data_IF_504887883173
#
_entry.id   IF_504887883173
#
_cell.length_a   1.000
_cell.length_b   1.000
_cell.length_c   1.000
_cell.angle_alpha   90.00
_cell.angle_beta   90.00
_cell.angle_gamma   90.00
#
_symmetry.space_group_name_H-M   'P 1'
#
loop_
_entity.id
_entity.type
_entity.pdbx_description
1 polymer ?
#
# COMPACT_ATOMS: atom_id res chain seq x y z
N UNK A 1 -12.12 -2.17 -11.43
CA UNK A 1 -10.67 -2.23 -11.01
C UNK A 1 -10.17 -3.70 -10.57
N UNK A 2 -9.56 -4.21 -11.36
CA UNK A 2 -9.13 -5.37 -10.46
C UNK A 2 -8.16 -5.18 -9.66
N UNK A 3 -8.39 -5.92 -8.38
CA UNK A 3 -7.12 -5.56 -7.12
C UNK A 3 -5.70 -6.96 -7.38
N UNK A 4 -6.16 -7.48 -8.30
CA UNK A 4 -4.65 -7.99 -8.47
C UNK A 4 -3.65 -6.98 -9.28
N UNK A 5 -3.95 -6.14 -9.95
CA UNK A 5 -2.94 -4.77 -10.38
C UNK A 5 -3.64 -3.51 -9.84
N UNK A 6 -4.37 -3.64 -8.19
CA UNK A 6 -4.42 -2.91 -7.78
C UNK A 6 -3.29 -2.46 -6.93
N UNK A 7 -3.16 -1.32 -6.29
CA UNK A 7 -2.37 -0.17 -5.38
C UNK A 7 -1.46 -1.11 -5.06
N UNK A 8 -2.32 -1.94 -3.79
CA UNK A 8 -2.06 -2.54 -2.72
C UNK A 8 -0.58 -3.73 -3.60
N UNK A 9 -0.83 -4.19 -4.70
CA UNK A 9 0.25 -5.62 -5.49
C UNK A 9 1.16 -4.55 -6.23
N UNK A 10 1.18 -2.94 -6.92
CA UNK A 10 2.22 -2.34 -7.21
C UNK A 10 2.77 -1.48 -6.17
N UNK A 11 2.10 -1.29 -5.08
CA UNK A 11 3.14 -0.86 -3.72
C UNK A 11 4.03 -1.73 -3.34
N UNK A 12 3.18 -3.37 -3.28
CA UNK A 12 4.13 -4.47 -2.63
C UNK A 12 5.40 -4.74 -3.79
N UNK A 13 5.45 -4.66 -5.20
CA UNK A 13 6.10 -4.63 -6.22
C UNK A 13 7.55 -3.80 -5.60
N UNK A 14 7.45 -2.33 -5.40
CA UNK A 14 7.76 -1.11 -5.08
C UNK A 14 8.93 -1.67 -3.78
N UNK A 15 8.27 -2.99 -2.99
CA UNK A 15 9.02 -3.04 -2.46
C UNK A 15 9.79 -4.33 -2.44
N UNK A 16 9.98 -4.70 -3.48
CA UNK A 16 10.84 -6.26 -4.24
C UNK A 16 12.41 -5.33 -4.28
N UNK A 17 13.47 -6.16 -3.54
CA UNK A 17 14.74 -5.69 -4.09
C UNK A 17 14.99 -6.55 -5.59
N UNK A 18 16.38 -5.96 -6.03
CA UNK A 18 17.14 -6.35 -7.18
C UNK A 18 16.86 -8.07 -7.75
N UNK A 19 16.84 -8.96 -6.45
CA UNK A 19 16.92 -10.43 -6.67
C UNK A 19 15.64 -10.83 -6.26
N UNK A 20 14.41 -10.06 -6.35
CA UNK A 20 12.98 -10.14 -6.42
C UNK A 20 12.73 -10.86 -4.52
N UNK A 21 13.14 -10.23 -4.30
CA UNK A 21 12.99 -10.77 -2.48
C UNK A 21 12.35 -9.40 -1.55
N UNK A 22 10.85 -10.09 -0.85
CA UNK A 22 10.46 -8.79 -0.42
C UNK A 22 10.92 -8.34 0.99
N UNK A 23 11.18 -6.50 0.88
CA UNK A 23 12.21 -5.83 2.02
C UNK A 23 11.18 -6.27 3.03
N UNK A 24 12.47 -6.35 4.56
CA UNK A 24 11.81 -6.85 6.00
C UNK A 24 11.16 -5.30 6.29
N UNK A 25 11.22 -4.04 6.08
CA UNK A 25 11.29 -3.00 6.24
C UNK A 25 9.30 -3.02 7.06
N UNK A 26 9.41 -2.75 8.06
CA UNK A 26 8.23 -2.50 8.85
C UNK A 26 6.92 -2.05 7.77
N UNK A 27 7.27 -0.52 7.11
CA UNK A 27 6.86 0.66 6.68
C UNK A 27 6.06 -0.34 5.68
N UNK A 28 6.94 -1.40 4.70
CA UNK A 28 5.94 -1.50 3.93
C UNK A 28 4.61 -2.25 3.93
N UNK A 29 4.76 -2.89 5.07
CA UNK A 29 3.54 -3.69 6.08
C UNK A 29 2.84 -2.52 5.89
N UNK A 30 2.91 -1.59 6.61
CA UNK A 30 2.06 -0.48 6.56
C UNK A 30 1.64 0.08 5.08
N UNK A 31 2.17 0.08 4.35
CA UNK A 31 2.07 1.10 3.15
C UNK A 31 1.25 -0.16 1.98
N UNK A 32 1.30 -1.29 2.29
CA UNK A 32 0.70 -2.42 1.58
C UNK A 32 -0.72 -2.31 2.19
N UNK A 33 -0.87 -2.47 3.33
CA UNK A 33 -2.71 -2.19 4.29
C UNK A 33 -3.05 -0.83 3.70
N UNK A 34 -2.71 0.11 3.63
CA UNK A 34 -2.92 1.54 3.29
C UNK A 34 -3.55 1.43 1.38
N UNK A 35 -2.57 0.75 0.81
CA UNK A 35 -2.88 0.29 -0.72
C UNK A 35 -4.07 -0.75 -0.96
N UNK A 36 -4.27 -1.39 0.26
CA UNK A 36 -5.46 -2.50 0.40
C UNK A 36 -6.87 -1.11 0.73
N UNK A 37 -6.88 -0.49 1.18
CA UNK A 37 -7.85 0.25 1.97
C UNK A 37 -8.00 1.09 0.85
N UNK A 38 -7.30 1.82 0.15
CA UNK A 38 -7.40 2.70 -1.11
C UNK A 38 -7.89 1.75 -2.22
N UNK A 39 -7.94 0.76 -2.03
CA UNK A 39 -8.09 -0.45 -3.19
C UNK A 39 -9.25 -0.61 -3.36
N UNK A 40 -10.10 -0.93 -1.74
CA UNK A 40 -11.21 -0.75 -1.44
C UNK A 40 -12.05 0.38 -1.97
N UNK A 41 -11.83 1.51 -1.57
CA UNK A 41 -12.23 2.56 -1.99
C UNK A 41 -12.60 3.26 -3.03
N UNK A 42 -11.50 3.18 -4.07
CA UNK A 42 -11.51 3.22 -5.38
C UNK A 42 -12.66 1.90 -5.93
N UNK A 43 -12.63 0.59 -5.51
CA UNK A 43 -13.72 -0.05 -5.91
C UNK A 43 -15.10 0.71 -5.38
N UNK A 44 -15.27 1.39 -4.53
CA UNK A 44 -16.52 1.66 -3.77
C UNK A 44 -16.89 0.81 -2.59
N UNK A 45 -16.37 -0.36 -2.24
CA UNK A 45 -16.56 -1.14 -1.08
C UNK A 45 -16.29 -0.18 0.28
N UNK A 46 -15.50 0.38 0.54
CA UNK A 46 -15.21 1.16 1.32
C UNK A 46 -15.51 2.73 1.51
N UNK A 47 -16.04 3.55 2.17
CA UNK A 47 -16.21 4.78 2.12
C UNK A 47 -16.07 5.78 3.34
N UNK A 48 -15.41 6.87 3.62
CA UNK A 48 -14.80 7.43 4.52
C UNK A 48 -17.06 8.34 4.62
N UNK A 49 -16.83 7.94 6.57
CA UNK A 49 -18.38 9.19 7.08
C UNK A 49 -17.53 9.85 7.76
N UNK A 50 -18.22 11.00 8.54
CA UNK A 50 -17.59 11.83 9.49
C UNK A 50 -16.61 11.08 10.67
N UNK A 51 -17.12 10.32 11.46
CA UNK A 51 -16.69 9.43 12.15
C UNK A 51 -16.23 7.87 12.32
N UNK A 52 -16.90 7.42 10.99
CA UNK A 52 -16.71 5.99 10.62
C UNK A 52 -16.56 5.70 9.23
N UNK A 53 -16.22 4.18 9.10
CA UNK A 53 -16.24 3.55 7.64
C UNK A 53 -17.28 2.94 7.29
N UNK A 54 -18.18 3.26 6.28
CA UNK A 54 -19.06 2.41 5.96
C UNK A 54 -18.44 1.23 4.56
N UNK A 55 -18.87 -0.20 5.19
CA UNK A 55 -18.10 -1.09 4.29
C UNK A 55 -19.28 -1.62 3.61
N UNK A 56 -19.26 -2.13 2.02
CA UNK A 56 -20.11 -3.07 1.40
C UNK A 56 -19.07 -5.00 1.62
N UNK A 57 -19.03 -5.85 2.46
CA UNK A 57 -19.06 -6.84 2.87
C UNK A 57 -19.24 -7.92 1.95
N UNK A 58 -19.21 -7.45 0.67
CA UNK A 58 -19.64 -8.34 -0.68
C UNK A 58 -17.92 -8.77 -1.09
N UNK A 59 -17.36 -9.93 -1.18
CA UNK A 59 -16.36 -10.37 -1.58
C UNK A 59 -15.75 -10.00 -2.63
N UNK A 60 -14.26 -9.45 -2.66
CA UNK A 60 -13.72 -9.09 -3.92
C UNK A 60 -12.93 -10.39 -4.73
N UNK A 61 -13.04 -11.45 -4.23
CA UNK A 61 -12.09 -12.40 -4.96
C UNK A 61 -10.81 -11.99 -4.39
N UNK A 62 -9.98 -11.14 -3.81
CA UNK A 62 -8.81 -11.00 -3.77
C UNK A 62 -8.23 -10.95 -2.32
N UNK A 63 -8.10 -12.35 -1.72
CA UNK A 63 -8.42 -12.54 -0.24
C UNK A 63 -7.74 -11.88 0.84
N UNK A 64 -6.41 -11.11 0.21
CA UNK A 64 -5.79 -10.17 1.34
C UNK A 64 -7.18 -8.57 1.95
N UNK A 65 -8.03 -8.37 0.56
CA UNK A 65 -9.31 -7.44 0.35
C UNK A 65 -10.09 -8.28 1.08
N UNK A 66 -10.53 -9.31 1.09
CA UNK A 66 -11.18 -9.75 2.02
C UNK A 66 -11.67 -10.11 3.41
N UNK A 67 -10.18 -10.72 3.26
CA UNK A 67 -9.98 -10.53 4.68
C UNK A 67 -9.72 -9.12 5.59
N UNK A 68 -9.72 -7.91 5.31
CA UNK A 68 -9.75 -6.06 5.77
C UNK A 68 -11.05 -6.26 5.71
N UNK A 69 -12.08 -6.85 4.42
CA UNK A 69 -13.29 -6.34 4.57
C UNK A 69 -13.83 -6.98 5.75
N UNK A 70 -13.43 -8.22 5.92
CA UNK A 70 -14.42 -9.48 7.01
C UNK A 70 -13.82 -8.44 8.71
N UNK A 71 -12.80 -7.93 8.65
CA UNK A 71 -12.14 -7.38 9.51
C UNK A 71 -13.16 -6.24 10.03
N UNK A 72 -13.03 -5.06 9.31
CA UNK A 72 -13.52 -4.19 9.46
C UNK A 72 -14.94 -4.45 9.77
N UNK A 73 -15.40 -5.00 8.68
CA UNK A 73 -17.37 -5.64 9.13
C UNK A 73 -17.18 -6.10 10.44
N UNK A 74 -16.12 -6.22 11.36
CA UNK A 74 -16.40 -7.34 12.79
C UNK A 74 -16.54 -6.54 13.75
N UNK A 75 -15.59 -4.91 13.24
CA UNK A 75 -14.66 -4.42 13.97
C UNK A 75 -15.28 -2.99 13.96
N UNK A 76 -16.63 -2.37 13.26
CA UNK A 76 -16.92 -1.13 12.66
C UNK A 76 -16.19 0.03 13.32
N UNK A 77 -16.05 0.02 14.83
CA UNK A 77 -15.99 1.37 15.87
C UNK A 77 -14.26 1.31 15.75
N UNK A 78 -13.33 0.51 15.58
CA UNK A 78 -11.59 0.52 15.20
C UNK A 78 -11.54 1.65 14.32
N UNK A 79 -10.68 2.50 15.00
CA UNK A 79 -10.01 3.40 14.14
C UNK A 79 -9.52 3.12 12.93
N UNK A 80 -9.12 4.06 11.65
CA UNK A 80 -8.14 4.08 10.47
C UNK A 80 -6.90 3.36 10.83
N UNK A 81 -6.01 4.05 11.60
CA UNK A 81 -4.87 4.10 12.67
C UNK A 81 -4.86 2.60 12.51
N UNK A 82 -6.02 1.88 13.97
CA UNK A 82 -6.27 0.80 14.31
C UNK A 82 -5.93 -0.29 13.31
N UNK A 83 -6.53 0.12 12.36
CA UNK A 83 -6.48 -0.83 10.75
C UNK A 83 -5.45 -0.29 10.24
N UNK A 84 -4.53 0.04 10.04
CA UNK A 84 -3.28 1.01 9.47
C UNK A 84 -2.57 -0.28 10.51
N UNK A 85 -2.63 -0.36 11.73
CA UNK A 85 -1.63 -1.15 12.41
C UNK A 85 -1.78 -2.49 12.57
N UNK A 86 -2.79 -3.34 11.82
CA UNK A 86 -3.07 -4.66 11.89
C UNK A 86 -2.06 -5.38 11.52
N UNK A 87 -1.58 -6.13 12.42
CA UNK A 87 0.22 -6.91 11.75
C UNK A 87 -0.28 -8.40 11.02
N UNK A 88 -1.89 -9.11 11.26
CA UNK A 88 -2.10 -10.33 10.28
C UNK A 88 -2.07 -10.09 8.99
N UNK A 89 -2.67 -8.79 8.53
CA UNK A 89 -2.52 -8.74 6.89
C UNK A 89 -0.84 -7.67 6.47
N UNK A 90 0.03 -8.53 5.63
CA UNK A 90 1.24 -7.63 5.58
C UNK A 90 1.83 -8.14 3.97
N UNK A 91 2.56 -7.75 3.81
CA UNK A 91 3.18 -7.31 2.49
C UNK A 91 3.49 -9.17 2.13
N UNK A 92 3.48 -10.38 2.62
CA UNK A 92 3.68 -12.07 1.81
C UNK A 92 1.85 -11.84 1.39
N UNK A 93 1.44 -11.34 2.12
CA UNK A 93 0.04 -11.69 1.89
C UNK A 93 -0.44 -11.35 0.52
N UNK A 94 -0.17 -10.36 0.24
CA UNK A 94 -0.63 -9.36 -0.99
C UNK A 94 0.39 -10.50 -2.33
N UNK A 95 1.88 -10.75 -1.96
CA UNK A 95 2.77 -11.20 -2.64
C UNK A 95 2.11 -12.74 -2.64
N UNK A 96 1.70 -13.31 -1.61
CA UNK A 96 0.85 -14.53 -1.83
C UNK A 96 -0.55 -14.45 -3.10
N UNK A 97 -1.24 -13.41 -2.77
CA UNK A 97 -2.55 -13.32 -3.57
C UNK A 97 -2.12 -12.55 -5.06
N UNK A 98 -1.18 -12.14 -5.14
CA UNK A 98 -0.56 -11.68 -6.85
C UNK A 98 -0.06 -12.89 -7.19
N UNK A 99 0.27 -13.75 -6.64
CA UNK A 99 1.24 -14.99 -7.23
C UNK A 99 -0.32 -16.05 -7.88
N UNK A 100 -1.44 -15.93 -6.78
CA UNK A 100 -2.06 -16.39 -7.22
C UNK A 100 -3.21 -16.50 -7.77
N UNK A 101 -3.15 -14.95 -8.27
CA UNK A 101 -3.79 -14.04 -9.49
C UNK A 101 -2.81 -14.20 -10.64
N UNK A 102 -1.73 -14.70 -10.58
CA UNK A 102 -0.87 -14.91 -11.90
C UNK A 102 -0.39 -13.87 -12.38
N UNK A 103 -0.32 -12.45 -11.56
CA UNK A 103 0.24 -11.58 -11.62
C UNK A 103 1.63 -11.05 -11.03
N UNK A 104 2.09 -12.16 -10.43
CA UNK A 104 3.20 -12.45 -10.06
C UNK A 104 4.00 -13.61 -10.14
N UNK A 105 5.18 -14.90 -10.41
CA UNK A 105 5.57 -15.50 -10.12
C UNK A 105 6.10 -15.85 -8.88
N UNK A 106 6.64 -16.77 -8.44
CA UNK A 106 6.99 -17.41 -7.01
C UNK A 106 7.81 -18.46 -7.37
N UNK A 107 9.60 -18.49 -7.37
CA UNK A 107 10.41 -19.30 -7.47
C UNK A 107 11.23 -19.62 -5.63
N UNK A 108 11.10 -20.53 -5.22
CA UNK A 108 10.87 -21.09 -3.82
C UNK A 108 12.96 -22.20 -3.98
N UNK A 109 13.96 -20.88 -3.57
CA UNK A 109 15.04 -21.64 -3.34
C UNK A 109 15.38 -22.17 -2.00
N UNK A 110 16.25 -22.57 -1.59
CA UNK A 110 16.43 -23.09 0.50
C UNK A 110 16.50 -22.26 1.24
N UNK A 111 16.59 -21.05 1.24
CA UNK A 111 16.36 -20.10 1.87
C UNK A 111 15.24 -18.75 1.97
N UNK A 112 14.72 -18.01 0.70
CA UNK A 112 14.04 -17.47 0.94
C UNK A 112 13.07 -17.15 -0.74
N UNK A 113 12.01 -17.03 -0.49
CA UNK A 113 11.23 -16.87 -2.05
C UNK A 113 11.48 -15.89 -2.79
N UNK A 114 11.55 -15.87 -3.96
CA UNK A 114 12.09 -15.07 -4.70
C UNK A 114 10.98 -14.53 -5.91
N UNK A 115 10.46 -13.53 -5.89
CA UNK A 115 9.10 -13.34 -6.99
C UNK A 115 9.45 -12.21 -8.19
N UNK A 116 8.76 -12.87 -9.04
CA UNK A 116 9.17 -11.97 -10.30
C UNK A 116 7.78 -11.02 -10.85
N UNK A 117 7.92 -10.02 -10.95
CA UNK A 117 6.35 -9.09 -11.74
C UNK A 117 6.59 -9.48 -12.66
N UNK A 118 5.29 -9.75 -13.21
CA UNK A 118 5.19 -9.98 -14.64
C UNK A 118 4.89 -9.10 -15.52
N UNK A 119 4.68 -8.00 -14.87
CA UNK A 119 4.23 -6.15 -15.82
C UNK A 119 5.67 -5.17 -15.22
N UNK A 120 6.89 -5.73 -15.54
CA UNK A 120 7.76 -4.67 -14.84
C UNK A 120 8.14 -3.37 -15.06
N UNK A 121 7.84 -3.50 -16.44
CA UNK A 121 7.28 -2.46 -17.08
C UNK A 121 5.82 -1.13 -16.39
N UNK A 122 5.40 -1.89 -15.58
CA UNK A 122 4.13 -0.83 -15.08
C UNK A 122 5.40 -0.39 -13.75
N UNK A 123 6.19 -1.29 -13.25
CA UNK A 123 6.61 -0.95 -11.66
C UNK A 123 7.88 0.18 -12.16
N UNK A 124 8.00 -0.06 -13.19
CA UNK A 124 9.38 0.45 -13.58
C UNK A 124 8.65 2.19 -13.78
N UNK A 125 7.48 2.17 -14.32
CA UNK A 125 6.68 3.56 -14.67
C UNK A 125 6.21 4.03 -13.06
N UNK A 126 5.92 2.99 -12.40
CA UNK A 126 5.41 3.85 -10.56
C UNK A 126 7.05 4.39 -10.33
N UNK A 127 8.02 3.49 -10.39
CA UNK A 127 9.29 4.69 -9.52
C UNK A 127 9.76 5.20 -10.07
N UNK A 128 9.50 5.65 -11.43
CA UNK A 128 10.04 6.49 -12.17
C UNK A 128 9.03 8.04 -11.82
N UNK A 129 7.33 8.01 -11.78
CA UNK A 129 6.61 9.04 -11.67
C UNK A 129 7.14 10.11 -10.72
N UNK A 130 7.74 10.83 -10.70
CA UNK A 130 8.12 11.83 -9.80
C UNK A 130 7.23 12.70 -9.03
N UNK A 131 6.89 12.75 -7.74
CA UNK A 131 5.58 13.18 -6.93
C UNK A 131 5.61 14.69 -6.98
N UNK A 132 6.61 15.45 -7.54
CA UNK A 132 6.83 16.80 -7.50
C UNK A 132 6.46 17.45 -9.19
N UNK A 133 6.28 16.05 -9.96
CA UNK A 133 5.51 16.86 -11.34
C UNK A 133 3.84 16.43 -11.27
N UNK A 134 3.65 17.47 -12.14
CA UNK A 134 2.14 17.61 -11.93
C UNK A 134 1.30 16.44 -12.37
N UNK A 135 0.71 16.19 -11.73
CA UNK A 135 -0.50 14.54 -11.93
C UNK A 135 -0.81 15.24 -13.21
N UNK A 136 -0.75 15.41 -14.24
CA UNK A 136 -1.30 15.20 -15.55
C UNK A 136 -1.72 14.00 -16.43
N UNK A 137 -3.09 13.72 -16.56
CA UNK A 137 -2.91 11.86 -17.30
C UNK A 137 -2.51 10.87 -16.08
N UNK A 138 -2.60 11.38 -14.71
CA UNK A 138 -2.75 10.25 -13.59
C UNK A 138 -3.96 9.74 -13.64
N UNK A 139 -4.18 7.95 -13.65
CA UNK A 139 -5.42 7.59 -12.79
C UNK A 139 -5.66 8.01 -10.93
N UNK A 140 -6.49 7.54 -10.34
CA UNK A 140 -6.57 7.94 -9.15
C UNK A 140 -5.89 6.98 -8.31
N UNK A 141 -5.72 5.50 -9.17
CA UNK A 141 -4.50 4.66 -8.54
C UNK A 141 -3.24 5.51 -8.87
N UNK A 142 -2.67 5.50 -9.75
CA UNK A 142 -1.23 5.50 -9.95
C UNK A 142 -0.75 7.01 -8.86
N UNK A 143 -2.00 8.05 -8.66
CA UNK A 143 -1.73 9.12 -7.83
C UNK A 143 -1.66 8.58 -5.92
N UNK A 144 -2.49 7.41 -6.29
CA UNK A 144 -2.20 6.66 -4.48
C UNK A 144 -1.19 6.15 -4.23
N UNK A 145 -0.65 5.20 -5.53
CA UNK A 145 0.48 4.54 -5.61
C UNK A 145 1.88 5.48 -5.45
N UNK A 146 1.84 6.65 -5.73
CA UNK A 146 3.22 7.33 -6.04
C UNK A 146 2.53 8.00 -4.65
N UNK A 147 1.69 8.65 -4.49
CA UNK A 147 1.77 9.08 -2.58
C UNK A 147 2.21 7.88 -1.41
N UNK A 148 1.77 6.95 -1.31
CA UNK A 148 2.27 5.76 -0.59
C UNK A 148 3.69 5.42 -1.12
N UNK A 149 4.36 5.19 -2.02
CA UNK A 149 5.79 5.49 -2.05
C UNK A 149 6.44 5.94 -1.93
N UNK A 150 6.14 7.00 -2.13
CA UNK A 150 6.96 8.43 -1.43
C UNK A 150 6.98 8.31 -0.37
N UNK A 151 5.89 8.62 0.70
CA UNK A 151 5.71 8.49 1.92
C UNK A 151 6.53 7.26 2.06
N UNK A 152 6.45 6.08 1.66
CA UNK A 152 7.30 5.10 2.50
C UNK A 152 8.57 4.99 2.20
N UNK A 153 9.41 5.91 1.76
CA UNK A 153 10.95 5.99 1.03
C UNK A 153 11.05 4.68 -0.30
N UNK A 154 10.07 4.60 -0.68
CA UNK A 154 10.36 3.29 -1.91
C UNK A 154 11.03 3.86 -3.12
N UNK A 155 11.04 5.46 -3.45
CA UNK A 155 11.23 5.39 -4.19
C UNK A 155 12.47 6.56 -4.04
N UNK A 156 13.50 6.85 -3.37
CA UNK A 156 14.41 7.22 -3.02
C UNK A 156 14.15 8.28 -1.59
N UNK A 157 15.07 9.63 -1.73
CA UNK A 157 15.17 10.51 -0.53
C UNK A 157 13.43 11.37 -0.38
N UNK A 158 13.59 11.67 -1.27
CA UNK A 158 11.93 12.49 -1.64
C UNK A 158 10.69 11.96 -0.12
N UNK A 159 10.02 12.24 1.10
CA UNK A 159 9.18 11.94 1.47
C UNK A 159 8.24 12.74 1.61
N UNK A 160 8.07 13.64 0.73
CA UNK A 160 7.01 14.62 0.56
C UNK A 160 5.80 14.37 -0.23
N UNK A 161 5.15 14.54 0.06
CA UNK A 161 3.95 14.37 -0.66
C UNK A 161 3.25 15.85 -1.28
N UNK A 162 3.12 15.97 -2.25
CA UNK A 162 2.47 17.45 -2.53
C UNK A 162 0.90 17.40 -2.17
N UNK A 163 0.09 18.45 -1.93
CA UNK A 163 -0.93 18.42 -2.06
C UNK A 163 -1.95 18.12 -3.58
N UNK A 164 -1.01 18.39 -4.82
CA UNK A 164 -1.17 18.13 -5.71
C UNK A 164 -1.73 16.74 -5.86
N UNK A 165 -1.18 15.61 -5.58
CA UNK A 165 -0.80 14.45 -5.21
C UNK A 165 -2.09 13.98 -4.75
N UNK A 166 -2.35 14.45 -3.50
CA UNK A 166 -3.57 14.04 -2.90
C UNK A 166 -4.57 14.04 -3.48
N UNK A 167 -4.80 15.30 -4.39
CA UNK A 167 -6.13 15.74 -4.57
C UNK A 167 -6.60 14.71 -5.89
N UNK A 168 -5.16 14.31 -6.72
CA UNK A 168 -5.22 14.07 -8.24
C UNK A 168 -5.65 11.91 -7.69
N UNK A 169 -6.14 11.97 -6.53
CA UNK A 169 -6.57 10.38 -6.12
C UNK A 169 -8.04 10.21 -6.05
N UNK A 170 -7.93 11.65 -6.10
CA UNK A 170 -10.13 11.70 -6.68
C UNK A 170 -10.80 11.57 -5.42
N UNK A 171 -11.85 10.01 -5.36
CA UNK A 171 -12.39 10.08 -4.57
C UNK A 171 -12.14 9.27 -3.62
N UNK A 172 -10.58 8.78 -3.84
CA UNK A 172 -10.16 8.11 -2.14
C UNK A 172 -9.53 9.33 -1.18
N UNK A 173 -9.69 10.75 -1.63
CA UNK A 173 -8.30 11.94 -1.45
C UNK A 173 -8.14 11.88 -0.01
N UNK A 174 -9.73 11.77 0.75
CA UNK A 174 -9.80 11.95 2.28
C UNK A 174 -8.78 10.65 3.17
N UNK A 175 -9.13 9.41 2.55
CA UNK A 175 -8.86 8.19 2.84
C UNK A 175 -7.17 8.62 2.57
N UNK A 176 -6.43 8.54 1.84
CA UNK A 176 -5.50 8.58 1.05
C UNK A 176 -4.27 9.80 1.87
N UNK A 177 -4.98 10.63 2.19
CA UNK A 177 -4.16 11.85 3.42
C UNK A 177 -4.15 11.00 4.59
N UNK A 178 -5.64 10.70 5.48
CA UNK A 178 -5.23 9.74 6.68
C UNK A 178 -4.05 8.87 6.62
N UNK A 179 -3.77 7.85 5.52
CA UNK A 179 -2.87 6.62 5.16
C UNK A 179 -1.79 7.58 4.79
N UNK A 180 -1.52 8.54 4.19
CA UNK A 180 -0.38 9.27 4.17
C UNK A 180 0.00 9.42 5.30
N UNK A 181 -0.67 10.35 6.22
CA UNK A 181 -0.39 10.92 7.54
C UNK A 181 0.34 9.63 8.34
N UNK A 182 -0.53 8.66 8.39
CA UNK A 182 -0.26 7.51 9.23
C UNK A 182 0.92 7.03 8.80
N UNK A 183 1.21 7.13 7.50
CA UNK A 183 2.64 6.26 7.38
C UNK A 183 3.73 7.27 7.93
N UNK A 184 3.53 8.62 7.44
CA UNK A 184 4.53 9.53 8.03
C UNK A 184 4.52 9.58 9.67
N UNK A 185 3.47 9.51 10.30
CA UNK A 185 3.92 9.46 11.80
C UNK A 185 4.97 7.74 11.93
N UNK A 186 4.62 7.16 11.39
CA UNK A 186 5.23 5.59 11.72
C UNK A 186 6.49 5.61 11.05
N UNK A 187 6.62 6.11 10.29
CA UNK A 187 8.07 6.66 9.77
C UNK A 187 8.96 7.19 10.85
N UNK A 188 8.41 8.14 10.99
CA UNK A 188 9.02 9.11 12.43
C UNK A 188 9.60 8.18 13.39
N UNK A 189 8.42 7.70 14.40
CA UNK A 189 8.74 6.56 14.91
C UNK A 189 9.51 5.81 15.00
N UNK A 190 10.06 4.68 13.86
CA UNK A 190 10.95 4.03 13.33
C UNK A 190 12.04 4.72 13.23
N UNK A 191 12.23 6.14 12.68
CA UNK A 191 13.70 7.02 12.66
C UNK A 191 13.81 7.33 14.44
N UNK A 192 13.16 7.24 15.27
CA UNK A 192 13.50 7.85 16.71
C UNK A 192 13.86 6.53 17.50
N UNK A 193 13.27 5.20 17.03
CA UNK A 193 13.64 4.27 17.76
C UNK A 193 15.18 3.72 17.02
N UNK A 194 15.15 3.87 15.81
CA UNK A 194 16.28 3.41 15.75
C UNK A 194 17.77 4.45 16.15
N UNK A 195 17.25 5.53 16.25
CA UNK A 195 18.55 6.78 16.70
C UNK A 195 18.54 6.62 18.48
N UNK A 196 17.79 5.69 18.79
CA UNK A 196 17.51 5.91 20.44
C UNK A 196 18.38 4.79 20.53
N UNK A 197 18.94 3.77 20.05
CA UNK A 197 19.33 2.33 20.36
C UNK A 197 20.87 2.47 19.54
N UNK A 198 21.37 3.92 19.58
CA UNK A 198 22.72 4.18 19.93
C UNK A 198 23.44 4.13 18.46
N UNK A 199 24.71 4.11 18.09
CA UNK A 199 25.68 3.31 17.14
C UNK A 199 26.15 2.10 17.55
N UNK A 200 25.61 0.73 16.55
CA UNK A 200 26.63 -0.47 17.18
C UNK A 200 27.83 -0.23 16.25
#
# INVERSE_FOLDING_TARGET
>A
MELADGIAVRVAALCLDARGRLSDRLICGHAVRGGLLLDLVLAGRVESAADSILVDPTPTGFPPADRLLAAVGAEPERSLDGWLDERRLGLRDVAAAAVAAGRWEVTRPLLRPRYTDRAPERTVADRQRAATAEPAGWTPADACVTALATTAGLRGTDVYVPAAVLAATGPAEEIATAVVDHLRRTADRYTVEASGLGPF
#
